data_IF_976347263406
#
_entry.id   IF_976347263406
#
_cell.length_a   1.000
_cell.length_b   1.000
_cell.length_c   1.000
_cell.angle_alpha   90.00
_cell.angle_beta   90.00
_cell.angle_gamma   90.00
#
_symmetry.space_group_name_H-M   'P 1'
#
loop_
_entity.id
_entity.type
_entity.pdbx_description
1 polymer ?
#
# COMPACT_ATOMS: atom_id res chain seq x y z
N UNK A 1 0.22 -19.64 -29.16
CA UNK A 1 1.16 -19.11 -28.18
C UNK A 1 1.93 -18.17 -28.64
N UNK A 2 1.59 -17.06 -28.13
CA UNK A 2 2.41 -16.21 -28.29
C UNK A 2 2.11 -15.11 -26.84
N UNK A 3 2.98 -15.64 -25.84
CA UNK A 3 3.11 -14.78 -24.44
C UNK A 3 3.36 -13.42 -24.95
N UNK A 4 2.64 -12.64 -24.70
CA UNK A 4 2.11 -11.21 -24.50
C UNK A 4 3.80 -10.95 -23.58
N UNK A 5 4.91 -10.16 -23.88
CA UNK A 5 6.04 -9.97 -23.01
C UNK A 5 5.37 -8.50 -22.58
N UNK A 6 5.19 -8.59 -21.33
CA UNK A 6 4.17 -7.84 -21.09
C UNK A 6 5.71 -6.73 -20.55
N UNK A 7 5.70 -5.61 -21.58
CA UNK A 7 6.89 -4.56 -21.54
C UNK A 7 6.86 -3.57 -19.94
N UNK A 8 7.92 -4.03 -19.48
CA UNK A 8 8.41 -3.26 -18.17
C UNK A 8 9.65 -2.23 -18.72
N UNK A 9 8.63 -1.51 -20.03
CA UNK A 9 9.23 0.09 -20.51
C UNK A 9 8.67 1.42 -19.91
N UNK A 10 9.25 1.78 -19.22
CA UNK A 10 9.29 3.53 -18.97
C UNK A 10 7.82 3.55 -17.99
N UNK A 11 8.37 4.98 -17.56
CA UNK A 11 7.78 6.42 -16.80
C UNK A 11 5.94 6.29 -17.66
N UNK A 12 5.03 5.37 -17.15
CA UNK A 12 3.60 5.44 -17.71
C UNK A 12 2.74 6.38 -16.97
N UNK A 13 2.30 7.41 -17.03
CA UNK A 13 1.88 8.33 -16.12
C UNK A 13 -0.05 7.94 -16.04
N UNK A 14 -0.12 7.26 -16.90
CA UNK A 14 -1.89 6.49 -16.95
C UNK A 14 -1.91 4.95 -16.03
N UNK A 15 -2.46 5.65 -15.24
CA UNK A 15 -3.36 4.91 -13.48
C UNK A 15 -4.06 3.43 -14.38
N UNK A 16 -4.29 3.31 -15.36
CA UNK A 16 -5.15 2.10 -15.92
C UNK A 16 -4.19 0.86 -16.73
N UNK A 17 -2.84 1.72 -16.98
CA UNK A 17 -2.31 0.74 -17.32
C UNK A 17 -0.97 0.26 -17.12
N UNK A 18 -1.06 0.63 -15.37
CA UNK A 18 -0.34 0.64 -14.48
C UNK A 18 0.08 -0.51 -14.35
N UNK A 19 0.92 -1.81 -14.00
CA UNK A 19 0.99 -2.92 -13.67
C UNK A 19 0.92 -2.96 -12.21
N UNK A 20 0.29 -3.76 -11.77
CA UNK A 20 -0.46 -3.88 -10.32
C UNK A 20 1.11 -4.34 -9.84
N UNK A 21 2.18 -4.91 -9.96
CA UNK A 21 3.43 -4.53 -9.73
C UNK A 21 3.70 -3.39 -8.83
N UNK A 22 3.67 -2.28 -9.65
CA UNK A 22 3.96 -0.76 -9.30
C UNK A 22 3.14 -0.67 -8.10
N UNK A 23 1.73 -0.83 -8.09
CA UNK A 23 0.91 -0.37 -7.32
C UNK A 23 1.08 -1.25 -5.80
N UNK A 24 1.81 -2.53 -5.87
CA UNK A 24 2.20 -3.55 -4.90
C UNK A 24 3.30 -2.68 -4.17
N UNK A 25 4.42 -2.31 -5.09
CA UNK A 25 5.56 -1.72 -4.82
C UNK A 25 5.38 -0.45 -3.94
N UNK A 26 4.71 0.19 -4.47
CA UNK A 26 4.03 1.51 -3.53
C UNK A 26 3.47 1.18 -2.24
N UNK A 27 2.65 0.18 -2.34
CA UNK A 27 1.82 -0.08 -1.16
C UNK A 27 2.95 -0.34 -0.33
N UNK A 28 3.66 -1.39 -0.39
CA UNK A 28 5.17 -1.89 0.55
C UNK A 28 6.25 -1.11 0.28
N UNK A 29 6.52 0.23 -0.12
CA UNK A 29 7.24 1.68 -0.12
C UNK A 29 6.26 2.28 1.14
N UNK A 30 4.78 2.39 1.42
CA UNK A 30 4.54 3.10 2.09
C UNK A 30 4.52 2.76 3.65
N UNK A 31 4.78 0.95 3.79
CA UNK A 31 4.41 0.54 5.07
C UNK A 31 5.50 1.17 6.02
N UNK A 32 7.10 1.50 5.98
CA UNK A 32 7.79 1.70 6.23
C UNK A 32 7.70 3.65 7.13
N UNK A 33 6.69 4.34 5.89
CA UNK A 33 6.26 5.45 6.08
C UNK A 33 4.86 5.29 7.38
N UNK A 34 4.13 4.58 7.35
CA UNK A 34 3.36 4.17 8.43
C UNK A 34 3.86 3.99 9.57
N UNK A 35 4.85 3.46 9.41
CA UNK A 35 5.63 2.86 10.68
C UNK A 35 6.19 3.94 11.50
N UNK A 36 6.77 5.19 10.87
CA UNK A 36 7.17 6.23 10.82
C UNK A 36 6.03 7.11 11.48
N UNK A 37 4.75 6.84 10.99
CA UNK A 37 3.21 7.73 11.86
C UNK A 37 3.28 7.21 11.95
N UNK A 38 3.38 6.37 12.95
CA UNK A 38 2.59 5.75 13.91
C UNK A 38 4.11 5.96 15.11
N UNK A 39 5.28 5.72 14.71
CA UNK A 39 6.20 6.31 16.25
C UNK A 39 5.72 8.44 16.26
N UNK A 40 5.98 8.54 15.39
CA UNK A 40 5.34 10.10 15.76
C UNK A 40 3.77 10.77 16.54
N UNK A 41 2.60 9.77 16.04
CA UNK A 41 1.89 9.92 16.71
C UNK A 41 1.66 9.24 18.48
N UNK A 42 2.97 8.60 19.01
CA UNK A 42 3.16 8.16 20.15
C UNK A 42 4.06 9.42 21.25
N UNK A 43 4.65 10.14 20.07
CA UNK A 43 5.07 11.04 20.58
C UNK A 43 4.33 12.40 20.93
N UNK A 44 3.37 12.78 19.88
CA UNK A 44 2.10 13.43 19.62
C UNK A 44 0.96 13.95 20.74
N UNK A 45 0.47 12.64 20.61
CA UNK A 45 -0.24 12.28 21.54
C UNK A 45 -0.31 11.73 22.93
N UNK A 46 -0.83 12.45 23.83
CA UNK A 46 -0.79 11.89 25.32
C UNK A 46 -1.57 10.98 25.92
N UNK A 47 -3.12 11.18 25.14
CA UNK A 47 -3.93 10.12 25.05
C UNK A 47 -3.56 8.58 24.92
N UNK A 48 -3.47 7.45 26.01
CA UNK A 48 -3.09 6.40 25.74
C UNK A 48 -4.08 5.78 24.82
N UNK A 49 -5.27 6.12 25.16
CA UNK A 49 -6.57 5.30 24.40
C UNK A 49 -6.84 5.91 22.88
N UNK A 50 -6.83 7.01 23.22
CA UNK A 50 -6.56 7.68 21.78
C UNK A 50 -5.62 7.09 20.89
N UNK A 51 -4.56 7.01 21.10
CA UNK A 51 -3.22 6.29 20.47
C UNK A 51 -3.48 4.74 19.57
N UNK A 52 -3.99 3.94 20.93
CA UNK A 52 -4.65 3.04 20.32
C UNK A 52 -5.51 2.47 19.30
N UNK A 53 -6.14 3.44 19.32
CA UNK A 53 -7.50 3.72 18.35
C UNK A 53 -7.16 3.97 16.90
N UNK A 54 -6.38 5.11 16.99
CA UNK A 54 -5.37 5.80 15.43
C UNK A 54 -4.99 4.27 15.13
N UNK A 55 -3.94 4.30 15.98
CA UNK A 55 -3.23 2.74 15.54
C UNK A 55 -3.75 1.56 15.02
N UNK A 56 -5.05 1.31 15.63
CA UNK A 56 -5.70 0.28 15.26
C UNK A 56 -6.51 0.62 14.08
N UNK A 57 -6.52 2.29 13.79
CA UNK A 57 -7.06 2.20 12.27
C UNK A 57 -6.39 2.30 11.45
N UNK A 58 -4.76 2.79 11.58
CA UNK A 58 -4.14 2.93 10.44
C UNK A 58 -3.51 1.17 10.08
N UNK A 59 -3.36 -0.12 10.48
CA UNK A 59 -2.92 -1.27 10.58
C UNK A 59 -4.80 -1.71 9.79
N UNK A 60 -5.45 -1.50 10.70
CA UNK A 60 -6.85 -2.23 9.44
C UNK A 60 -7.02 -1.33 7.78
N UNK A 61 -6.70 0.30 7.83
CA UNK A 61 -6.64 0.88 6.52
C UNK A 61 -5.33 0.22 5.96
N UNK A 62 -4.56 -0.19 6.58
CA UNK A 62 -3.09 -0.78 5.33
C UNK A 62 -2.96 -2.10 4.70
N UNK A 63 -4.37 -3.05 5.87
CA UNK A 63 -4.22 -4.12 6.02
C UNK A 63 -4.93 -4.27 4.70
N UNK A 64 -6.36 -3.55 4.37
CA UNK A 64 -7.32 -3.84 3.62
C UNK A 64 -7.02 -3.20 2.55
N UNK A 65 -6.14 -2.19 2.52
CA UNK A 65 -4.96 -1.55 1.19
C UNK A 65 -4.45 -2.56 0.20
N UNK A 66 -3.85 -3.24 1.39
CA UNK A 66 -2.65 -4.70 1.19
C UNK A 66 -3.48 -5.39 0.34
N UNK A 67 -4.53 -6.25 0.92
CA UNK A 67 -5.26 -7.07 0.45
C UNK A 67 -6.62 -6.34 -0.85
N UNK A 68 -6.47 -5.23 -0.84
CA UNK A 68 -7.15 -5.14 -2.34
C UNK A 68 -6.58 -4.82 -3.46
N UNK A 69 -5.29 -4.80 -3.26
CA UNK A 69 -4.10 -3.98 -4.33
C UNK A 69 -3.71 -5.94 -4.78
N UNK A 70 -3.80 -6.45 -3.93
CA UNK A 70 -3.27 -8.29 -3.48
C UNK A 70 -4.34 -8.96 -4.97
N UNK A 71 -5.40 -8.72 -4.19
CA UNK A 71 -6.79 -9.33 -5.18
C UNK A 71 -7.53 -8.86 -5.96
N UNK A 72 -6.52 -7.86 -6.20
CA UNK A 72 -6.48 -6.85 -7.64
C UNK A 72 -5.45 -7.27 -8.87
N UNK A 73 -4.39 -7.52 -8.30
CA UNK A 73 -3.14 -8.00 -8.81
C UNK A 73 -3.71 -9.45 -9.11
N UNK A 74 -4.23 -10.70 -8.16
CA UNK A 74 -4.72 -11.70 -8.86
C UNK A 74 -5.30 -12.66 -9.82
N UNK A 75 -6.52 -11.01 -9.97
CA UNK A 75 -7.82 -11.43 -10.65
C UNK A 75 -7.35 -10.94 -12.55
N UNK A 76 -6.65 -10.11 -12.20
CA UNK A 76 -6.11 -9.66 -13.44
C UNK A 76 -4.66 -9.94 -13.99
N UNK A 77 -4.31 -11.58 -13.44
CA UNK A 77 -3.33 -11.87 -13.88
C UNK A 77 -3.84 -13.41 -13.98
#
# INVERSE_FOLDING_TARGET
MSKNSKVDKGYEPIYWNLSYRRKFIRTLWVIPFGVIAMLLQWFIIDNFILNIIVTITIVIGLTIQLMYTYLKWKRNE
#
